data_IF_678377534419
#
_entry.id   IF_678377534419
#
_cell.length_a   1.000
_cell.length_b   1.000
_cell.length_c   1.000
_cell.angle_alpha   90.00
_cell.angle_beta   90.00
_cell.angle_gamma   90.00
#
_symmetry.space_group_name_H-M   'P 1'
#
loop_
_entity.id
_entity.type
_entity.pdbx_description
1 polymer ?
#
# COMPACT_ATOMS: atom_id res chain seq x y z
N UNK A 1 12.86 -1.21 21.39
CA UNK A 1 12.04 -0.67 21.20
C UNK A 1 12.33 0.15 20.07
N UNK A 2 13.04 0.94 20.12
CA UNK A 2 13.36 1.80 18.68
C UNK A 2 13.40 0.81 17.26
N UNK A 3 14.14 -0.19 17.48
CA UNK A 3 14.43 -1.41 16.02
C UNK A 3 12.78 -1.44 15.93
N UNK A 4 11.86 -1.94 16.49
CA UNK A 4 9.95 -2.00 16.46
C UNK A 4 9.67 -0.83 16.06
N UNK A 5 9.85 0.42 16.50
CA UNK A 5 9.15 1.50 16.00
C UNK A 5 9.80 1.93 14.65
N UNK A 6 11.46 1.81 14.13
CA UNK A 6 11.81 2.14 12.99
C UNK A 6 11.46 1.73 12.18
N UNK A 7 11.24 -0.04 12.48
CA UNK A 7 10.83 -1.11 11.74
C UNK A 7 9.32 -0.93 11.13
N UNK A 8 8.39 -0.59 11.86
CA UNK A 8 6.87 0.46 11.95
C UNK A 8 6.85 1.12 10.69
N UNK A 9 8.25 2.23 10.67
CA UNK A 9 7.75 3.32 10.02
C UNK A 9 9.05 2.65 8.76
N UNK A 10 9.59 2.02 8.99
CA UNK A 10 10.19 1.02 7.33
C UNK A 10 9.12 0.18 6.77
N UNK A 11 8.14 -0.19 7.34
CA UNK A 11 7.28 -1.38 7.13
C UNK A 11 5.90 -1.14 6.49
N UNK A 12 5.41 0.29 7.74
CA UNK A 12 3.93 0.86 7.53
C UNK A 12 3.61 1.81 7.06
N UNK A 13 5.27 2.87 6.85
CA UNK A 13 5.22 4.45 6.52
C UNK A 13 5.40 5.63 7.92
N UNK A 14 5.65 6.29 7.86
CA UNK A 14 5.63 7.10 9.15
C UNK A 14 4.71 7.05 10.16
N UNK A 15 4.90 6.79 10.98
CA UNK A 15 3.88 7.20 12.64
C UNK A 15 3.67 8.59 12.36
N UNK A 16 2.21 8.97 13.09
CA UNK A 16 1.98 10.16 12.61
C UNK A 16 2.68 11.17 13.72
N UNK A 17 3.17 12.22 13.08
CA UNK A 17 4.11 12.81 13.04
C UNK A 17 3.39 14.07 14.47
N UNK A 18 3.39 13.88 15.49
CA UNK A 18 3.12 14.65 16.83
C UNK A 18 1.66 14.42 17.33
N UNK A 19 0.84 13.53 16.46
CA UNK A 19 -0.36 13.15 16.50
C UNK A 19 -1.06 11.74 16.89
N UNK A 20 -0.30 11.11 17.64
CA UNK A 20 -0.51 9.60 18.25
C UNK A 20 -0.28 9.86 19.94
N UNK A 21 -0.97 8.75 20.68
CA UNK A 21 -0.84 8.22 21.76
C UNK A 21 -0.12 6.48 21.16
N UNK A 22 0.81 6.79 22.03
CA UNK A 22 1.70 5.30 22.55
C UNK A 22 0.97 4.55 23.87
N UNK A 23 0.63 3.00 23.64
CA UNK A 23 0.32 2.25 24.44
C UNK A 23 1.02 0.78 25.08
N UNK A 24 2.18 1.08 25.76
CA UNK A 24 2.68 -0.38 26.54
C UNK A 24 1.60 -1.04 27.38
N UNK A 25 1.17 -2.09 26.76
CA UNK A 25 0.34 -3.05 27.89
C UNK A 25 1.31 -4.15 28.94
N UNK A 26 1.49 -4.37 29.94
CA UNK A 26 2.40 -4.56 30.68
C UNK A 26 3.79 -4.06 30.55
N UNK A 27 3.68 -2.39 30.82
CA UNK A 27 4.94 -2.36 30.38
C UNK A 27 6.16 -2.05 31.32
N UNK A 28 5.85 -3.04 32.59
CA UNK A 28 6.63 -2.78 33.63
C UNK A 28 7.42 -2.11 34.42
N UNK A 29 9.04 -1.79 34.07
CA UNK A 29 9.51 -0.52 34.72
C UNK A 29 9.35 0.68 33.85
N UNK A 30 8.70 0.39 32.27
CA UNK A 30 8.49 1.52 31.39
C UNK A 30 9.58 1.73 30.23
N UNK A 31 10.41 0.82 30.37
CA UNK A 31 11.52 0.67 29.57
C UNK A 31 11.51 1.52 27.97
N UNK A 32 9.78 1.00 27.58
CA UNK A 32 9.59 0.82 25.98
C UNK A 32 8.78 2.06 25.98
N UNK A 33 8.21 2.55 27.13
CA UNK A 33 7.38 3.92 27.17
C UNK A 33 8.25 5.06 27.07
N UNK A 34 9.67 4.97 27.91
CA UNK A 34 10.40 5.98 27.69
C UNK A 34 11.58 6.02 26.41
N UNK A 35 12.10 4.75 25.91
CA UNK A 35 12.49 4.70 24.45
C UNK A 35 11.27 5.16 23.68
N UNK A 36 9.79 5.20 23.45
CA UNK A 36 8.78 5.81 22.63
C UNK A 36 8.96 7.19 22.98
N UNK A 37 9.31 8.14 24.62
CA UNK A 37 9.51 8.92 24.59
C UNK A 37 10.67 9.92 24.06
N UNK A 38 11.60 9.31 23.93
CA UNK A 38 13.17 9.80 23.87
C UNK A 38 13.19 10.21 22.09
N UNK A 39 12.43 8.78 21.33
CA UNK A 39 13.30 8.59 19.82
C UNK A 39 12.08 8.53 19.24
N UNK A 40 10.59 8.81 19.39
CA UNK A 40 9.94 8.97 18.67
C UNK A 40 8.42 10.17 19.08
N UNK A 41 8.42 11.08 18.25
CA UNK A 41 7.45 12.39 18.49
C UNK A 41 5.73 11.63 18.69
N UNK A 42 5.80 11.43 19.78
CA UNK A 42 4.50 11.14 19.94
C UNK A 42 3.60 12.35 20.95
N UNK A 43 2.74 12.32 20.83
CA UNK A 43 2.21 13.33 21.83
C UNK A 43 1.98 13.03 23.29
N UNK A 44 1.59 11.75 23.30
CA UNK A 44 1.26 10.88 24.69
C UNK A 44 1.89 9.69 24.87
N UNK A 45 2.15 9.33 26.00
CA UNK A 45 2.83 7.94 26.18
C UNK A 45 2.26 7.22 27.28
N UNK A 46 1.53 6.28 26.86
CA UNK A 46 0.85 5.54 28.37
C UNK A 46 1.73 4.29 28.59
N UNK A 47 1.99 3.99 29.42
CA UNK A 47 2.13 2.36 30.43
C UNK A 47 1.64 1.98 31.07
N UNK A 48 0.40 0.60 31.40
CA UNK A 48 0.17 0.01 32.13
C UNK A 48 0.70 -0.80 32.91
N UNK A 49 0.72 -1.06 34.22
CA UNK A 49 1.19 -1.87 35.04
C UNK A 49 0.31 -2.09 36.01
N UNK A 50 0.36 -3.53 36.73
CA UNK A 50 -0.60 -4.33 37.56
C UNK A 50 0.44 -4.48 38.99
N UNK A 51 1.62 -4.89 38.83
CA UNK A 51 2.24 -4.73 40.03
C UNK A 51 2.92 -3.50 40.77
N UNK A 52 2.62 -3.38 41.63
CA UNK A 52 2.91 -1.86 42.04
C UNK A 52 4.49 -1.66 42.71
N UNK A 53 4.93 -2.30 42.90
CA UNK A 53 6.55 -2.63 42.90
C UNK A 53 7.45 -1.92 41.32
N UNK A 54 6.29 -2.25 40.64
CA UNK A 54 6.79 -2.16 38.76
C UNK A 54 6.24 -0.52 38.49
N UNK A 55 5.56 -0.58 39.40
CA UNK A 55 4.86 1.02 38.46
C UNK A 55 5.21 1.78 39.70
N UNK A 56 5.69 1.90 40.82
CA UNK A 56 6.78 2.77 41.81
C UNK A 56 7.98 3.07 41.30
N UNK A 57 8.53 2.01 40.37
CA UNK A 57 9.67 2.45 39.24
C UNK A 57 9.52 2.89 38.63
N UNK A 58 8.31 2.81 37.85
CA UNK A 58 7.77 3.78 36.30
C UNK A 58 7.26 5.28 37.22
N UNK A 59 6.32 5.23 38.39
CA UNK A 59 6.40 6.51 38.81
C UNK A 59 8.06 7.80 38.86
N UNK A 60 9.06 7.04 39.71
CA UNK A 60 10.30 7.49 39.80
C UNK A 60 10.99 7.97 38.06
N UNK A 61 10.53 6.88 37.26
CA UNK A 61 11.35 7.53 35.90
C UNK A 61 10.04 8.61 35.11
N UNK A 62 8.98 8.65 35.10
CA UNK A 62 8.04 10.07 35.23
C UNK A 62 8.73 10.81 36.00
N UNK A 63 9.20 10.72 37.05
CA UNK A 63 9.62 11.75 37.45
C UNK A 63 11.01 12.81 36.91
N UNK A 64 11.90 11.63 36.81
CA UNK A 64 12.96 12.01 35.90
C UNK A 64 13.10 12.48 34.62
N UNK A 65 12.07 11.94 33.80
CA UNK A 65 11.82 12.06 32.66
C UNK A 65 11.14 13.64 32.57
N UNK A 66 10.28 14.08 33.71
CA UNK A 66 9.61 15.42 33.28
C UNK A 66 11.31 16.46 34.13
N UNK A 67 12.25 16.40 34.03
CA UNK A 67 13.08 17.19 34.37
C UNK A 67 14.39 16.95 33.38
N UNK A 68 14.09 15.98 32.01
CA UNK A 68 14.99 16.02 31.05
C UNK A 68 14.38 17.37 30.17
N UNK A 69 15.61 17.93 29.77
CA UNK A 69 15.19 18.52 28.76
C UNK A 69 15.96 17.88 27.04
N UNK A 70 15.12 18.28 26.45
CA UNK A 70 15.25 17.61 24.73
C UNK A 70 15.66 18.49 24.21
N UNK A 71 16.53 18.33 22.93
CA UNK A 71 16.98 18.63 22.10
C UNK A 71 16.12 19.92 21.45
N UNK A 72 16.74 20.85 20.81
CA UNK A 72 15.90 21.73 20.10
C UNK A 72 15.24 21.14 19.06
N UNK A 73 13.47 21.58 18.89
CA UNK A 73 12.80 20.94 17.45
C UNK A 73 12.41 19.57 17.86
N UNK A 74 12.38 19.13 19.22
CA UNK A 74 11.75 18.17 19.72
C UNK A 74 10.88 18.09 20.68
N UNK A 75 9.17 17.95 20.57
CA UNK A 75 8.18 17.95 21.31
C UNK A 75 8.41 16.96 22.36
N UNK A 76 8.11 17.59 23.75
CA UNK A 76 8.18 16.30 24.86
C UNK A 76 7.21 16.00 24.78
N UNK A 77 6.81 14.30 24.76
CA UNK A 77 5.13 13.96 25.14
C UNK A 77 5.05 14.21 26.62
N UNK A 78 3.85 13.89 26.51
CA UNK A 78 3.07 13.71 28.22
C UNK A 78 3.44 12.15 28.02
N UNK A 79 4.13 12.16 29.29
CA UNK A 79 4.65 10.76 29.53
C UNK A 79 3.68 10.02 30.75
N UNK A 80 2.99 9.06 31.01
CA UNK A 80 1.58 8.87 32.01
C UNK A 80 2.04 7.05 32.25
N UNK A 81 1.42 6.74 33.79
CA UNK A 81 1.83 5.91 34.23
C UNK A 81 0.66 5.15 34.79
N UNK A 82 -0.12 4.30 34.71
CA UNK A 82 -1.15 3.65 35.10
C UNK A 82 -1.09 2.70 36.13
N UNK A 83 -1.30 2.54 36.87
CA UNK A 83 -1.29 1.41 38.02
C UNK A 83 -2.56 0.13 38.10
N UNK A 84 -2.57 -0.47 37.29
CA UNK A 84 -4.15 -0.70 37.04
C UNK A 84 -3.89 -2.66 36.20
N UNK A 85 -4.55 -3.51 36.81
CA UNK A 85 -4.92 -4.78 36.17
C UNK A 85 -5.81 -4.55 34.96
N UNK A 86 -5.27 -4.33 34.04
CA UNK A 86 -5.73 -4.20 31.93
C UNK A 86 -7.06 -5.12 32.23
N UNK A 87 -6.86 -6.22 32.73
CA UNK A 87 -8.25 -7.18 32.46
C UNK A 87 -9.21 -6.73 33.24
N UNK A 88 -9.07 -6.88 34.79
CA UNK A 88 -10.10 -6.86 35.39
C UNK A 88 -10.45 -5.25 35.59
N UNK A 89 -9.68 -4.02 35.45
CA UNK A 89 -10.23 -2.78 34.99
C UNK A 89 -10.10 -2.19 33.30
N UNK A 90 -10.62 -2.78 32.64
CA UNK A 90 -10.40 -2.69 31.38
C UNK A 90 -11.56 -1.41 31.22
N UNK A 91 -12.53 -1.39 31.90
CA UNK A 91 -13.24 0.12 31.16
C UNK A 91 -13.22 1.12 32.11
N UNK A 92 -12.66 1.03 32.96
CA UNK A 92 -11.90 2.09 33.85
C UNK A 92 -10.47 2.53 32.94
N UNK A 93 -9.55 1.58 32.54
CA UNK A 93 -8.01 1.87 32.22
C UNK A 93 -7.99 2.00 30.88
N UNK A 94 -9.09 1.09 30.04
CA UNK A 94 -8.74 1.05 28.62
C UNK A 94 -9.56 1.83 27.98
N UNK A 95 -10.63 1.18 27.78
CA UNK A 95 -11.22 1.74 27.08
C UNK A 95 -11.57 3.07 26.92
N UNK A 96 -11.41 4.00 27.64
CA UNK A 96 -11.38 5.38 27.52
C UNK A 96 -10.50 5.77 26.57
N UNK A 97 -9.01 5.41 26.56
CA UNK A 97 -8.15 5.86 26.00
C UNK A 97 -7.70 5.00 24.65
N UNK A 98 -8.64 3.64 24.71
CA UNK A 98 -8.27 3.06 23.64
C UNK A 98 -8.58 3.48 22.58
N UNK A 99 -9.82 4.61 21.97
CA UNK A 99 -10.09 4.85 20.49
C UNK A 99 -9.16 6.09 20.06
N UNK A 100 -8.26 6.77 21.33
CA UNK A 100 -6.73 7.59 20.97
C UNK A 100 -5.47 6.69 20.69
N UNK A 101 -5.71 5.65 20.84
CA UNK A 101 -4.26 4.90 20.78
C UNK A 101 -3.82 4.26 19.64
N UNK A 102 -2.89 5.43 18.89
CA UNK A 102 -2.68 4.92 17.16
C UNK A 102 -1.23 4.15 17.25
N UNK A 103 -0.42 3.18 18.45
CA UNK A 103 0.52 2.47 18.35
C UNK A 103 0.46 1.67 19.88
N UNK A 104 0.36 0.67 20.05
CA UNK A 104 -0.06 0.03 21.11
C UNK A 104 1.44 -1.54 20.78
N UNK A 105 2.09 -2.14 21.78
CA UNK A 105 2.50 -2.94 22.18
C UNK A 105 2.35 -3.56 23.35
N UNK A 106 2.61 -4.93 23.20
CA UNK A 106 2.13 -6.19 24.24
C UNK A 106 3.43 -7.51 23.87
N UNK A 107 3.99 -7.02 25.32
CA UNK A 107 4.87 -8.38 25.46
C UNK A 107 4.21 -9.47 25.98
N UNK A 108 3.64 -10.27 25.26
CA UNK A 108 2.53 -11.20 25.59
C UNK A 108 3.39 -12.76 26.58
N UNK A 109 4.31 -12.74 26.55
CA UNK A 109 5.23 -13.91 26.89
C UNK A 109 4.48 -14.76 27.99
N UNK A 110 3.74 -14.01 28.84
CA UNK A 110 3.56 -14.97 29.88
C UNK A 110 1.67 -14.26 30.18
N UNK A 111 1.08 -14.12 29.20
CA UNK A 111 -0.23 -13.45 29.53
C UNK A 111 -1.13 -15.12 29.06
N UNK A 112 -2.17 -15.16 29.69
CA UNK A 112 -3.23 -16.13 29.33
C UNK A 112 -4.19 -15.63 28.61
N UNK A 113 -5.41 -16.88 28.57
CA UNK A 113 -6.30 -16.24 27.66
C UNK A 113 -7.24 -14.68 28.10
N UNK A 114 -7.21 -14.24 29.74
CA UNK A 114 -7.63 -13.58 30.18
C UNK A 114 -7.23 -12.31 29.48
N UNK A 115 -5.79 -12.10 29.22
CA UNK A 115 -5.35 -11.10 28.96
C UNK A 115 -5.49 -10.82 27.29
N UNK A 116 -4.93 -12.03 26.82
CA UNK A 116 -5.20 -11.85 25.04
C UNK A 116 -6.38 -11.52 24.56
N UNK A 117 -7.70 -11.81 25.65
CA UNK A 117 -9.02 -11.72 25.68
C UNK A 117 -9.24 -9.73 25.52
N UNK A 118 -8.49 -9.11 26.55
CA UNK A 118 -8.69 -8.01 26.76
C UNK A 118 -7.65 -7.02 25.55
N UNK A 119 -6.22 -7.41 25.06
CA UNK A 119 -6.10 -7.04 24.08
C UNK A 119 -6.46 -7.18 22.67
N UNK A 120 -7.27 -8.13 22.71
CA UNK A 120 -8.59 -8.23 21.79
C UNK A 120 -9.87 -7.34 21.67
N UNK A 121 -9.65 -7.27 22.81
CA UNK A 121 -10.96 -5.82 23.05
C UNK A 121 -10.74 -4.52 22.82
N UNK A 122 -9.19 -4.53 23.24
CA UNK A 122 -8.43 -2.99 22.90
C UNK A 122 -8.01 -2.85 21.21
N UNK A 123 -7.99 -3.87 20.73
CA UNK A 123 -7.49 -3.88 19.24
C UNK A 123 -9.31 -3.50 17.72
N UNK A 124 -10.05 -3.71 18.94
CA UNK A 124 -11.48 -3.56 18.39
C UNK A 124 -11.68 -2.08 18.39
N UNK A 125 -11.39 -1.65 19.64
CA UNK A 125 -11.31 0.12 20.69
C UNK A 125 -10.44 0.87 19.43
N UNK A 126 -9.23 0.70 19.05
CA UNK A 126 -8.32 1.42 18.45
C UNK A 126 -8.63 2.18 16.60
N UNK A 127 -8.13 3.32 16.86
CA UNK A 127 -8.75 3.77 15.80
C UNK A 127 -8.17 2.93 14.41
N UNK A 128 -8.72 3.59 13.45
CA UNK A 128 -8.34 3.29 11.66
C UNK A 128 -6.95 3.57 11.72
N UNK A 129 -6.10 3.09 11.40
CA UNK A 129 -4.36 3.34 10.81
C UNK A 129 -3.62 2.76 12.00
N UNK A 130 -4.15 2.64 13.04
CA UNK A 130 -3.32 2.24 14.30
C UNK A 130 -2.39 1.23 14.02
N UNK A 131 -1.19 1.12 14.80
CA UNK A 131 -0.64 0.05 15.04
C UNK A 131 -0.58 -0.96 15.94
N UNK A 132 -0.62 -2.38 16.16
CA UNK A 132 -0.37 -3.33 17.17
C UNK A 132 0.52 -3.67 17.18
N UNK A 133 1.75 -4.14 18.03
CA UNK A 133 2.94 -4.95 17.70
C UNK A 133 2.33 -5.93 19.02
N UNK A 134 2.52 -7.24 19.13
CA UNK A 134 2.42 -8.21 19.88
C UNK A 134 4.03 -9.30 19.84
N UNK A 135 4.44 -9.14 20.62
CA UNK A 135 5.48 -10.63 21.28
C UNK A 135 5.04 -11.50 22.06
N UNK A 136 5.52 -13.15 21.66
CA UNK A 136 5.31 -14.09 21.46
C UNK A 136 3.78 -14.64 21.24
N UNK A 137 2.89 -14.12 21.83
CA UNK A 137 1.56 -14.45 21.33
C UNK A 137 0.89 -13.48 20.19
N UNK A 138 0.22 -14.53 19.30
CA UNK A 138 -0.08 -13.61 17.73
C UNK A 138 -1.74 -12.97 18.71
N UNK A 139 -2.65 -11.88 18.22
CA UNK A 139 -3.15 -11.83 18.01
C UNK A 139 -4.67 -12.59 17.75
N UNK A 140 -5.70 -12.81 18.08
CA UNK A 140 -6.20 -13.44 17.74
C UNK A 140 -6.86 -13.34 16.00
N UNK A 141 -7.18 -14.94 15.94
CA UNK A 141 -7.15 -15.27 14.35
C UNK A 141 -8.98 -14.49 13.94
N UNK A 142 -9.93 -13.64 14.36
CA UNK A 142 -11.36 -13.75 14.58
C UNK A 142 -10.99 -12.23 14.25
N UNK A 143 -10.00 -11.02 14.59
CA UNK A 143 -9.57 -10.08 14.32
C UNK A 143 -8.79 -9.82 13.06
N UNK A 144 -8.13 -10.88 13.01
CA UNK A 144 -6.85 -10.84 11.84
C UNK A 144 -7.52 -10.98 10.45
N UNK A 145 -7.63 -9.86 9.42
CA UNK A 145 -8.00 -10.19 8.19
C UNK A 145 -7.05 -10.53 7.33
N UNK A 146 -7.45 -11.87 6.95
CA UNK A 146 -6.70 -12.45 5.80
C UNK A 146 -7.42 -12.78 4.37
N UNK A 147 -7.23 -11.53 3.54
CA UNK A 147 -7.83 -11.74 2.21
C UNK A 147 -7.57 -12.76 1.24
N UNK A 148 -6.52 -13.55 1.18
CA UNK A 148 -6.24 -14.95 0.81
C UNK A 148 -6.98 -16.19 2.14
N UNK A 149 -7.34 -16.04 2.75
CA UNK A 149 -7.54 -17.13 3.42
C UNK A 149 -8.45 -18.36 3.32
N UNK A 150 -7.60 -19.31 2.87
CA UNK A 150 -8.00 -20.47 2.15
C UNK A 150 -9.43 -21.50 2.85
N UNK A 151 -10.21 -21.82 2.28
CA UNK A 151 -12.03 -22.13 2.41
C UNK A 151 -11.50 -23.35 3.27
N UNK A 152 -10.25 -24.34 2.64
CA UNK A 152 -9.93 -25.59 3.51
C UNK A 152 -9.75 -25.50 4.90
N UNK A 153 -8.60 -24.51 5.28
CA UNK A 153 -8.27 -24.28 6.37
C UNK A 153 -9.53 -23.70 7.51
N UNK A 154 -10.53 -22.95 6.97
CA UNK A 154 -11.73 -23.27 7.32
C UNK A 154 -12.65 -24.37 7.52
N UNK A 155 -12.87 -24.98 6.97
CA UNK A 155 -13.20 -26.17 6.72
C UNK A 155 -12.26 -27.24 7.73
N UNK A 156 -11.16 -27.47 8.36
CA UNK A 156 -10.67 -27.76 8.67
C UNK A 156 -11.06 -27.55 10.43
N UNK A 157 -11.26 -25.87 10.90
CA UNK A 157 -11.79 -25.70 12.24
C UNK A 157 -12.76 -25.67 12.47
N UNK A 158 -13.71 -25.11 11.28
CA UNK A 158 -15.71 -25.58 11.49
C UNK A 158 -15.89 -27.09 11.75
N UNK A 159 -14.88 -28.28 11.51
CA UNK A 159 -15.20 -29.18 11.54
C UNK A 159 -14.59 -29.50 12.83
N UNK A 160 -13.42 -29.05 13.20
CA UNK A 160 -12.74 -29.02 14.88
C UNK A 160 -13.75 -28.91 15.41
N UNK A 161 -14.38 -27.37 15.57
CA UNK A 161 -15.84 -26.54 16.32
C UNK A 161 -17.13 -28.07 16.23
N UNK A 162 -17.60 -28.28 15.31
CA UNK A 162 -18.49 -29.61 15.17
C UNK A 162 -18.06 -30.72 15.75
N UNK A 163 -17.21 -31.18 15.57
CA UNK A 163 -16.06 -32.57 16.65
C UNK A 163 -16.54 -32.00 17.97
N UNK A 164 -16.33 -30.95 18.29
CA UNK A 164 -15.98 -30.62 19.97
C UNK A 164 -17.62 -30.42 20.94
N UNK A 165 -18.29 -30.19 19.66
CA UNK A 165 -19.72 -29.98 20.12
C UNK A 165 -20.40 -31.26 20.29
N UNK A 166 -20.56 -32.30 18.66
CA UNK A 166 -21.22 -33.41 18.55
C UNK A 166 -20.51 -34.81 18.78
N UNK A 167 -19.35 -34.70 19.18
CA UNK A 167 -18.55 -35.90 19.38
C UNK A 167 -17.95 -36.36 17.87
N UNK A 168 -18.74 -36.50 17.06
CA UNK A 168 -18.65 -37.00 15.76
C UNK A 168 -18.63 -36.45 14.51
N UNK A 169 -17.74 -37.11 13.47
CA UNK A 169 -17.26 -36.19 12.19
C UNK A 169 -18.52 -36.49 11.72
N UNK A 170 -19.63 -35.10 10.71
CA UNK A 170 -20.04 -35.36 10.24
C UNK A 170 -19.72 -35.96 8.72
N UNK A 171 -20.45 -37.65 8.12
CA UNK A 171 -20.14 -37.93 6.80
C UNK A 171 -20.96 -37.73 6.21
N UNK A 172 -20.24 -37.37 4.91
CA UNK A 172 -20.95 -36.95 3.86
C UNK A 172 -21.63 -35.90 3.29
N UNK A 173 -21.62 -34.84 4.35
CA UNK A 173 -22.19 -33.47 4.62
C UNK A 173 -20.85 -32.62 3.61
N UNK A 174 -20.95 -31.92 2.66
CA UNK A 174 -20.20 -31.10 2.03
C UNK A 174 -20.51 -29.56 2.45
N UNK A 175 -19.97 -29.10 3.18
CA UNK A 175 -20.20 -28.13 4.49
C UNK A 175 -19.13 -26.99 3.16
N UNK A 176 -20.07 -26.47 2.47
CA UNK A 176 -19.47 -25.05 1.72
C UNK A 176 -19.82 -24.07 3.24
N UNK A 177 -19.09 -23.83 3.45
CA UNK A 177 -18.78 -22.32 4.15
C UNK A 177 -18.22 -21.25 3.43
N UNK A 178 -19.42 -20.55 3.40
CA UNK A 178 -19.50 -19.06 2.86
C UNK A 178 -17.99 -18.66 3.66
N UNK A 179 -17.41 -17.77 2.95
CA UNK A 179 -16.46 -16.79 3.42
C UNK A 179 -16.82 -15.85 4.72
N UNK A 180 -16.28 -16.34 6.08
CA UNK A 180 -16.45 -15.33 7.10
C UNK A 180 -16.33 -14.14 6.55
N UNK A 181 -17.65 -13.04 6.84
CA UNK A 181 -17.26 -11.77 6.63
C UNK A 181 -15.93 -11.13 7.34
N UNK A 182 -15.18 -10.74 6.44
CA UNK A 182 -13.82 -10.05 7.56
C UNK A 182 -14.16 -8.88 8.14
N UNK A 183 -13.99 -8.76 9.56
CA UNK A 183 -14.23 -7.70 10.40
C UNK A 183 -13.80 -6.35 9.46
N UNK A 184 -15.22 -5.65 9.68
CA UNK A 184 -15.17 -4.38 9.17
C UNK A 184 -14.08 -3.59 9.54
N UNK A 185 -13.36 -3.68 11.18
CA UNK A 185 -12.06 -3.03 11.73
C UNK A 185 -11.18 -3.51 11.54
N UNK A 186 -10.84 -4.96 11.22
CA UNK A 186 -9.98 -6.14 11.26
C UNK A 186 -8.55 -5.84 11.11
N UNK A 187 -7.52 -6.15 11.81
CA UNK A 187 -6.46 -6.26 11.38
C UNK A 187 -5.57 -7.03 10.42
N UNK A 188 -4.43 -6.01 9.51
CA UNK A 188 -3.53 -7.04 8.98
C UNK A 188 -2.61 -7.18 9.07
N UNK A 189 -2.23 -8.44 9.45
CA UNK A 189 -0.73 -9.02 9.79
C UNK A 189 0.59 -7.81 8.64
N UNK A 190 1.18 -7.39 8.85
CA UNK A 190 2.38 -7.14 7.86
C UNK A 190 3.57 -7.41 7.99
N UNK A 191 3.76 -8.44 9.18
CA UNK A 191 5.06 -8.35 9.24
C UNK A 191 5.05 -9.54 10.90
N UNK A 192 5.73 -10.94 10.70
CA UNK A 192 5.75 -12.03 11.20
C UNK A 192 7.66 -12.01 11.25
N UNK A 193 8.31 -12.23 12.40
CA UNK A 193 9.65 -12.55 12.29
C UNK A 193 10.00 -12.96 13.97
N UNK A 194 11.09 -13.46 13.97
CA UNK A 194 12.02 -13.95 14.69
C UNK A 194 12.65 -13.29 15.48
N UNK A 195 12.32 -12.74 16.93
CA UNK A 195 13.48 -11.26 17.71
C UNK A 195 14.17 -11.99 19.00
N UNK A 196 15.57 -11.72 19.07
CA UNK A 196 16.44 -12.34 19.87
C UNK A 196 16.47 -11.45 21.37
N UNK A 197 15.56 -11.83 22.50
CA UNK A 197 15.21 -11.04 23.57
C UNK A 197 16.28 -11.39 24.12
N UNK A 198 16.48 -10.96 25.55
CA UNK A 198 17.70 -11.13 26.54
C UNK A 198 17.47 -12.64 27.35
N UNK A 199 15.62 -12.58 27.56
CA UNK A 199 15.60 -14.34 27.71
C UNK A 199 15.64 -15.34 26.76
N UNK A 200 15.73 -15.07 25.25
CA UNK A 200 15.76 -16.10 24.19
C UNK A 200 14.73 -15.19 23.28
N UNK A 201 15.24 -16.46 21.81
CA UNK A 201 14.42 -16.06 20.42
C UNK A 201 12.86 -16.17 20.86
N UNK A 202 12.40 -15.77 20.50
CA UNK A 202 10.66 -14.88 20.13
C UNK A 202 9.96 -14.73 19.18
N UNK A 203 8.79 -14.90 19.01
CA UNK A 203 7.93 -14.34 17.79
C UNK A 203 7.77 -13.22 18.44
N UNK A 204 7.72 -12.21 17.07
CA UNK A 204 6.96 -10.98 17.38
C UNK A 204 5.99 -10.63 15.78
N UNK A 205 4.78 -9.83 15.97
CA UNK A 205 3.87 -9.93 15.13
C UNK A 205 3.59 -8.33 15.07
N UNK A 206 3.69 -7.60 13.60
CA UNK A 206 3.19 -6.50 13.93
C UNK A 206 2.00 -6.58 12.80
N UNK A 207 1.04 -5.77 13.50
CA UNK A 207 -0.33 -5.54 12.60
C UNK A 207 -0.72 -4.32 12.77
N UNK A 208 -1.67 -3.49 11.49
CA UNK A 208 -2.15 -2.25 11.32
C UNK A 208 -3.18 -2.76 11.03
N UNK A 209 -4.47 -1.65 11.32
CA UNK A 209 -5.80 -1.52 11.13
C UNK A 209 -6.29 -0.97 10.31
N UNK A 210 -6.94 -1.74 8.90
CA UNK A 210 -7.81 -1.28 7.93
C UNK A 210 -9.01 -0.82 8.39
N UNK A 211 -9.61 -0.25 7.76
CA UNK A 211 -11.33 -0.40 7.03
C UNK A 211 -11.06 -1.18 6.12
N UNK A 212 -12.50 -1.49 5.62
CA UNK A 212 -12.57 -2.28 4.42
C UNK A 212 -12.23 -1.22 3.14
N UNK A 213 -11.37 -1.37 1.88
CA UNK A 213 -11.25 -2.63 1.65
C UNK A 213 -9.97 -3.36 2.45
N UNK A 214 -9.03 -2.44 3.19
CA UNK A 214 -7.97 -2.63 4.00
C UNK A 214 -6.71 -2.71 3.11
N UNK A 215 -6.85 -1.67 2.20
CA UNK A 215 -5.49 -1.58 1.11
C UNK A 215 -4.80 -0.48 2.07
N UNK A 216 -3.26 -0.27 2.08
CA UNK A 216 -2.21 1.00 1.70
C UNK A 216 -2.55 2.04 0.28
N UNK A 217 -2.12 2.71 0.99
CA UNK A 217 -1.95 3.70 0.05
C UNK A 217 -0.52 3.17 -1.24
N UNK A 218 -1.10 2.64 -2.30
CA UNK A 218 -0.24 2.22 -3.29
C UNK A 218 -0.58 0.91 -3.33
N UNK A 219 -1.04 0.37 -2.77
CA UNK A 219 -1.41 -0.98 -2.60
C UNK A 219 -2.35 -1.12 -4.12
N UNK A 220 -1.63 -2.35 -4.50
CA UNK A 220 -2.96 -2.99 -5.71
C UNK A 220 -4.23 -3.40 -5.12
N UNK A 221 -5.45 -2.97 -5.21
CA UNK A 221 -6.89 -2.76 -5.00
C UNK A 221 -7.94 -3.59 -6.97
N UNK A 222 -8.66 -3.66 -6.67
CA UNK A 222 -9.69 -3.92 -7.42
C UNK A 222 -11.06 -2.82 -7.22
N UNK A 223 -11.30 -2.00 -7.89
CA UNK A 223 -12.04 -0.40 -8.09
C UNK A 223 -13.30 -1.23 -9.43
N UNK A 224 -14.30 -0.98 -8.39
CA UNK A 224 -15.80 -0.60 -9.65
C UNK A 224 -15.96 1.11 -9.96
N UNK A 225 -15.75 1.17 -10.94
CA UNK A 225 -16.07 2.86 -11.26
C UNK A 225 -17.77 3.10 -11.38
N UNK A 226 -17.80 4.64 -11.20
CA UNK A 226 -18.94 5.66 -10.70
C UNK A 226 -20.20 4.64 -11.68
N UNK A 227 -20.94 4.70 -11.26
CA UNK A 227 -22.59 4.35 -11.65
C UNK A 227 -22.96 5.06 -13.68
N UNK A 228 -22.03 6.04 -13.32
CA UNK A 228 -22.43 6.86 -14.67
C UNK A 228 -21.58 6.41 -15.85
N UNK A 229 -20.30 5.85 -15.12
CA UNK A 229 -19.25 5.53 -16.48
C UNK A 229 -20.04 4.12 -17.34
N UNK A 230 -19.65 4.28 -18.64
CA UNK A 230 -20.79 3.21 -19.56
C UNK A 230 -20.62 2.06 -19.01
N UNK A 231 -18.72 1.72 -19.29
CA UNK A 231 -17.85 0.44 -18.41
C UNK A 231 -17.82 0.36 -16.99
N UNK A 232 -18.63 -1.32 -16.50
CA UNK A 232 -18.75 -1.20 -14.95
C UNK A 232 -17.63 -2.08 -14.89
N UNK A 233 -16.86 -2.71 -15.69
CA UNK A 233 -16.17 -3.45 -15.34
C UNK A 233 -15.29 -2.98 -14.02
N UNK A 234 -14.99 -4.13 -13.28
CA UNK A 234 -14.25 -4.35 -12.27
C UNK A 234 -12.67 -4.35 -12.63
N UNK A 235 -11.93 -3.36 -12.73
CA UNK A 235 -10.33 -3.19 -13.06
C UNK A 235 -9.55 -3.40 -11.64
N UNK A 236 -8.22 -4.07 -12.19
CA UNK A 236 -7.14 -3.75 -11.60
C UNK A 236 -6.35 -1.81 -11.39
N UNK A 237 -6.47 -1.97 -10.08
CA UNK A 237 -5.90 -0.01 -9.45
C UNK A 237 -4.74 0.24 -8.40
N UNK A 238 -4.10 1.06 -8.20
CA UNK A 238 -3.45 1.19 -7.00
C UNK A 238 -4.64 2.05 -6.36
N UNK A 239 -4.40 2.13 -4.75
CA UNK A 239 -5.08 2.39 -3.68
C UNK A 239 -4.90 4.02 -3.45
N UNK A 240 -5.98 4.99 -3.57
CA UNK A 240 -5.23 6.25 -2.92
C UNK A 240 -6.35 6.50 -2.24
N UNK A 241 -7.42 6.26 -1.60
CA UNK A 241 -8.49 5.85 -0.68
C UNK A 241 -9.73 5.43 -0.80
N UNK A 242 -10.42 5.59 0.29
CA UNK A 242 -11.69 4.96 0.16
C UNK A 242 -12.51 5.19 -0.93
N UNK A 243 -12.79 5.69 -1.68
CA UNK A 243 -13.40 6.56 -2.66
C UNK A 243 -12.65 6.47 -3.89
N UNK A 244 -11.29 6.35 -3.55
CA UNK A 244 -10.53 7.04 -5.25
C UNK A 244 -9.67 6.13 -5.08
N UNK A 245 -9.42 5.95 -6.49
CA UNK A 245 -7.93 5.29 -7.10
C UNK A 245 -7.31 5.53 -8.34
N UNK A 246 -6.05 4.90 -8.52
CA UNK A 246 -5.37 5.05 -9.92
C UNK A 246 -5.41 3.37 -10.47
N UNK A 247 -6.56 3.70 -11.82
CA UNK A 247 -6.27 2.86 -12.96
C UNK A 247 -4.57 1.99 -13.19
N UNK A 248 -4.71 1.10 -12.95
CA UNK A 248 -3.49 0.46 -13.79
C UNK A 248 -3.58 0.71 -15.02
N UNK A 249 -4.58 0.12 -15.67
CA UNK A 249 -5.11 0.66 -17.14
C UNK A 249 -4.76 1.91 -17.81
N UNK A 250 -5.01 3.01 -17.19
CA UNK A 250 -4.27 4.65 -17.29
C UNK A 250 -3.32 4.74 -17.48
N UNK A 251 -2.58 5.02 -18.70
CA UNK A 251 -1.49 5.66 -18.66
C UNK A 251 -1.24 7.08 -18.10
N UNK A 252 -2.13 7.78 -17.75
CA UNK A 252 -2.25 9.33 -17.17
C UNK A 252 -1.96 9.12 -16.01
N UNK A 253 -2.24 8.03 -14.94
CA UNK A 253 -1.84 8.21 -13.93
C UNK A 253 -2.86 8.85 -12.81
N UNK A 254 -3.54 9.13 -12.69
CA UNK A 254 -5.21 10.20 -12.39
C UNK A 254 -5.44 9.27 -11.12
N UNK A 255 -5.79 10.07 -10.57
CA UNK A 255 -6.68 9.76 -9.12
C UNK A 255 -7.93 9.74 -9.73
N UNK A 256 -9.00 9.01 -9.54
CA UNK A 256 -10.37 9.45 -10.13
C UNK A 256 -11.38 8.48 -9.06
N UNK A 257 -12.31 9.10 -8.99
CA UNK A 257 -13.36 8.33 -7.74
C UNK A 257 -13.45 7.21 -8.50
N UNK A 258 -14.21 6.27 -7.43
CA UNK A 258 -14.94 5.54 -7.52
C UNK A 258 -15.90 4.33 -6.80
N UNK A 259 -17.15 3.92 -7.48
CA UNK A 259 -18.25 3.57 -6.45
C UNK A 259 -17.86 2.52 -5.64
N UNK A 260 -17.20 1.74 -5.54
CA UNK A 260 -16.54 0.59 -4.83
C UNK A 260 -15.21 0.12 -4.97
N UNK A 261 -14.61 0.01 -4.09
CA UNK A 261 -12.67 -0.74 -3.63
C UNK A 261 -13.16 -1.92 -3.02
N UNK A 262 -12.40 -3.26 -4.02
CA UNK A 262 -12.41 -4.41 -3.06
C UNK A 262 -11.09 -4.78 -3.00
N UNK A 263 -10.75 -5.79 -1.64
CA UNK A 263 -9.15 -6.32 -1.72
C UNK A 263 -8.87 -7.09 -3.05
N UNK A 264 -7.15 -7.24 -3.15
CA UNK A 264 -6.95 -7.53 -4.23
C UNK A 264 -6.37 -9.37 -3.52
N UNK A 265 -7.34 -9.69 -4.01
CA UNK A 265 -7.02 -11.16 -3.82
C UNK A 265 -6.02 -12.29 -4.49
N UNK A 266 -6.37 -13.47 -4.45
CA UNK A 266 -5.36 -14.10 -4.90
C UNK A 266 -6.33 -14.39 -6.64
N UNK A 267 -7.30 -14.53 -6.73
CA UNK A 267 -8.15 -14.56 -7.48
C UNK A 267 -8.20 -13.74 -8.34
N UNK A 268 -9.01 -12.57 -8.04
CA UNK A 268 -8.33 -11.05 -8.37
C UNK A 268 -7.04 -11.23 -9.35
N UNK A 269 -6.23 -11.52 -8.89
CA UNK A 269 -4.45 -11.39 -8.97
C UNK A 269 -4.42 -12.00 -10.74
N UNK A 270 -5.25 -13.66 -10.54
CA UNK A 270 -5.11 -14.69 -11.83
C UNK A 270 -5.39 -13.98 -12.45
N UNK A 271 -7.17 -13.21 -12.46
CA UNK A 271 -7.52 -12.52 -13.72
C UNK A 271 -6.75 -11.15 -14.49
N UNK A 272 -6.16 -10.82 -13.30
CA UNK A 272 -5.70 -9.72 -13.84
C UNK A 272 -4.39 -9.15 -14.73
N UNK A 273 -3.47 -10.84 -13.98
CA UNK A 273 -2.43 -11.31 -14.70
C UNK A 273 -2.73 -11.75 -15.99
N UNK A 274 -3.70 -12.67 -15.80
CA UNK A 274 -4.62 -13.09 -17.69
C UNK A 274 -4.82 -11.63 -18.61
N UNK A 275 -5.63 -10.98 -18.11
CA UNK A 275 -6.08 -9.45 -18.28
C UNK A 275 -4.57 -9.17 -19.07
N UNK A 276 -3.65 -8.96 -18.26
CA UNK A 276 -2.53 -7.55 -18.75
C UNK A 276 -1.72 -9.16 -19.40
N UNK A 277 -1.69 -9.94 -19.64
CA UNK A 277 -1.20 -10.99 -20.64
C UNK A 277 -1.82 -10.43 -22.12
N UNK A 278 -2.75 -10.22 -21.95
CA UNK A 278 -3.27 -10.23 -23.45
C UNK A 278 -3.29 -9.23 -23.64
N UNK A 279 -2.99 -7.67 -23.14
CA UNK A 279 -2.41 -6.49 -23.07
C UNK A 279 -1.15 -6.26 -23.41
N UNK A 280 -0.18 -6.71 -23.08
CA UNK A 280 0.94 -7.00 -23.45
C UNK A 280 0.82 -7.58 -25.15
N UNK A 281 0.12 -8.46 -25.16
CA UNK A 281 0.27 -9.27 -26.81
C UNK A 281 -0.49 -8.51 -27.58
N UNK A 282 -1.67 -7.95 -26.97
CA UNK A 282 -1.84 -6.60 -28.25
C UNK A 282 -1.39 -5.53 -28.33
N UNK A 283 -0.82 -5.06 -27.42
CA UNK A 283 0.13 -4.15 -27.45
C UNK A 283 1.54 -4.05 -28.12
N UNK A 284 2.32 -4.99 -28.05
CA UNK A 284 3.11 -5.75 -29.01
C UNK A 284 2.70 -6.41 -30.37
N UNK A 285 1.61 -6.53 -30.76
CA UNK A 285 0.98 -6.52 -32.43
C UNK A 285 0.61 -5.74 -32.65
N UNK A 286 0.26 -4.34 -31.78
CA UNK A 286 0.16 -3.02 -32.07
C UNK A 286 1.81 -2.18 -32.65
N UNK A 287 2.27 -2.43 -31.73
CA UNK A 287 4.10 -1.49 -32.10
C UNK A 287 4.42 -2.38 -32.98
N UNK A 288 4.09 -3.79 -33.40
CA UNK A 288 4.58 -4.54 -34.77
C UNK A 288 3.91 -3.89 -35.96
N UNK A 289 2.90 -3.41 -35.43
CA UNK A 289 2.40 -2.67 -36.90
C UNK A 289 3.08 -1.67 -37.87
N UNK A 290 3.00 -1.55 -39.09
CA UNK A 290 4.08 -0.95 -39.97
C UNK A 290 4.00 0.62 -39.74
N UNK A 291 5.45 0.83 -40.64
CA UNK A 291 5.94 1.94 -40.38
C UNK A 291 4.51 3.44 -41.05
N UNK A 292 4.03 3.07 -41.64
CA UNK A 292 2.68 3.20 -42.58
C UNK A 292 2.06 4.62 -41.30
N UNK A 293 2.35 4.78 -40.25
CA UNK A 293 1.36 5.74 -39.04
C UNK A 293 2.88 6.67 -39.43
N UNK A 294 4.07 6.37 -39.30
CA UNK A 294 4.71 7.61 -39.57
C UNK A 294 4.83 8.52 -41.02
N UNK A 295 4.76 7.72 -42.25
CA UNK A 295 4.56 8.07 -43.48
C UNK A 295 3.18 9.09 -43.50
N UNK A 296 2.26 8.56 -42.69
CA UNK A 296 0.62 9.23 -42.74
C UNK A 296 1.21 10.29 -42.69
N UNK A 297 1.42 10.51 -40.47
CA UNK A 297 1.52 11.71 -40.22
C UNK A 297 2.70 12.54 -40.65
N UNK A 298 3.65 12.30 -41.54
CA UNK A 298 4.46 13.38 -41.90
C UNK A 298 3.70 14.11 -43.42
N UNK A 299 3.04 13.03 -43.79
CA UNK A 299 2.15 13.61 -45.15
C UNK A 299 1.19 14.65 -44.43
N UNK A 300 0.41 14.69 -43.30
CA UNK A 300 -0.45 15.56 -42.77
C UNK A 300 0.26 16.46 -42.86
N UNK A 301 0.85 16.96 -41.90
CA UNK A 301 1.90 17.68 -41.94
C UNK A 301 2.35 18.55 -42.68
N UNK A 302 2.35 18.11 -44.27
CA UNK A 302 3.55 18.58 -45.03
C UNK A 302 2.38 19.29 -45.97
N UNK A 303 0.82 18.86 -45.88
CA UNK A 303 -0.50 19.16 -46.65
C UNK A 303 -0.60 20.63 -45.57
N UNK A 304 -0.42 20.89 -44.61
CA UNK A 304 -0.44 21.93 -43.98
C UNK A 304 0.39 23.04 -43.62
N UNK A 305 1.72 22.41 -44.13
CA UNK A 305 2.95 23.04 -43.72
C UNK A 305 4.01 22.78 -45.17
N UNK A 306 4.10 23.18 -46.54
CA UNK A 306 4.98 22.81 -47.31
C UNK A 306 6.55 23.01 -46.78
N UNK A 307 6.64 23.52 -45.83
CA UNK A 307 8.57 23.97 -45.55
C UNK A 307 8.79 22.76 -44.00
N UNK A 308 7.90 21.84 -44.00
CA UNK A 308 8.44 20.57 -43.17
C UNK A 308 9.04 20.12 -43.76
N UNK A 309 9.93 19.46 -42.89
CA UNK A 309 11.11 18.55 -43.41
C UNK A 309 12.02 19.01 -44.93
N UNK A 310 11.83 20.26 -44.88
CA UNK A 310 13.10 20.56 -46.27
C UNK A 310 14.06 20.50 -45.98
N UNK A 311 14.91 20.12 -46.97
CA UNK A 311 16.40 19.39 -47.06
C UNK A 311 16.42 17.50 -46.73
N UNK A 312 14.92 17.15 -46.58
CA UNK A 312 14.92 15.65 -45.80
C UNK A 312 15.52 15.52 -44.08
N UNK A 313 15.30 16.89 -43.43
CA UNK A 313 15.82 16.80 -42.42
C UNK A 313 14.86 17.42 -41.10
N UNK A 314 14.45 16.59 -40.15
CA UNK A 314 12.85 17.06 -39.33
C UNK A 314 13.32 16.80 -37.93
N UNK A 315 13.42 18.66 -37.31
CA UNK A 315 13.82 18.97 -36.05
C UNK A 315 12.96 17.95 -35.35
N UNK A 316 13.19 17.46 -34.02
CA UNK A 316 12.93 16.92 -32.86
C UNK A 316 12.28 17.55 -31.93
N UNK A 317 12.65 18.94 -31.43
CA UNK A 317 12.63 19.34 -29.96
C UNK A 317 11.41 19.95 -30.02
N UNK A 318 10.62 19.32 -29.18
CA UNK A 318 8.93 19.66 -28.88
C UNK A 318 8.56 21.27 -28.25
N UNK A 319 9.29 22.21 -28.89
CA UNK A 319 8.88 23.58 -28.86
C UNK A 319 7.52 24.24 -28.93
N UNK A 320 6.39 24.78 -28.02
CA UNK A 320 5.09 24.83 -28.53
C UNK A 320 5.16 25.36 -29.51
N UNK A 321 3.85 24.74 -30.66
CA UNK A 321 3.54 25.39 -31.55
C UNK A 321 4.29 24.45 -32.92
N UNK A 322 5.42 23.82 -32.21
CA UNK A 322 6.58 23.30 -33.46
C UNK A 322 5.48 22.18 -33.94
N UNK A 323 5.99 22.21 -35.59
CA UNK A 323 5.43 20.93 -36.31
C UNK A 323 5.83 19.69 -35.69
N UNK A 324 7.16 19.84 -35.26
CA UNK A 324 7.14 18.04 -34.81
C UNK A 324 5.95 17.76 -33.68
N UNK A 325 5.74 18.99 -32.50
CA UNK A 325 4.88 18.55 -31.51
C UNK A 325 3.86 17.93 -32.23
N UNK A 326 3.30 18.81 -33.30
CA UNK A 326 1.84 18.78 -34.29
C UNK A 326 1.67 17.38 -35.06
N UNK A 327 3.03 16.89 -35.57
CA UNK A 327 3.07 15.57 -35.66
C UNK A 327 3.28 14.33 -34.71
N UNK A 328 3.54 14.65 -33.77
CA UNK A 328 3.84 13.70 -32.96
C UNK A 328 2.47 13.63 -32.12
N UNK A 329 1.55 14.68 -31.83
CA UNK A 329 0.22 14.47 -31.91
C UNK A 329 -1.05 13.30 -32.75
N UNK A 330 -0.29 13.67 -34.19
CA UNK A 330 -1.26 13.41 -35.06
C UNK A 330 -0.55 11.94 -34.83
N UNK A 331 0.73 10.90 -34.56
CA UNK A 331 1.14 9.73 -34.60
C UNK A 331 0.53 9.63 -33.19
N UNK A 332 0.13 10.29 -31.90
CA UNK A 332 -0.34 9.35 -31.29
C UNK A 332 -1.58 9.01 -30.60
N UNK A 333 -2.45 9.67 -31.46
CA UNK A 333 -3.85 9.44 -32.10
C UNK A 333 -4.20 8.53 -32.68
N UNK A 334 -3.04 8.63 -34.21
CA UNK A 334 -3.17 7.56 -34.82
C UNK A 334 -2.73 6.26 -34.64
N UNK A 335 -2.49 6.13 -33.36
CA UNK A 335 -1.89 5.15 -32.21
C UNK A 335 -2.99 4.59 -31.26
N UNK A 336 -3.67 5.40 -30.88
CA UNK A 336 -4.61 5.57 -30.19
C UNK A 336 -4.73 5.71 -28.81
N UNK A 337 -3.68 6.40 -28.69
CA UNK A 337 -3.16 7.60 -27.38
C UNK A 337 -4.40 7.60 -26.99
N UNK A 338 -4.66 7.77 -25.79
CA UNK A 338 -5.33 9.56 -24.94
C UNK A 338 -4.46 10.30 -24.73
N UNK A 339 -5.51 11.48 -25.09
CA UNK A 339 -5.04 13.01 -24.88
C UNK A 339 -4.57 12.99 -23.51
N UNK A 340 -3.33 13.06 -22.68
CA UNK A 340 -3.34 13.28 -21.74
C UNK A 340 -1.35 13.84 -21.59
N UNK A 341 -1.79 14.82 -20.25
CA UNK A 341 -0.29 15.44 -19.99
C UNK A 341 0.81 14.02 -20.00
N UNK A 342 0.32 13.27 -18.75
CA UNK A 342 1.66 12.03 -18.60
C UNK A 342 2.52 11.52 -20.05
N UNK A 343 1.16 11.03 -20.50
CA UNK A 343 0.95 10.40 -21.83
C UNK A 343 2.12 10.77 -22.80
N UNK A 344 1.66 12.10 -23.41
CA UNK A 344 2.45 13.51 -23.83
C UNK A 344 3.80 13.52 -23.27
N UNK A 345 3.62 13.40 -22.39
CA UNK A 345 5.45 13.90 -21.86
C UNK A 345 5.80 12.35 -22.04
N UNK A 346 5.38 11.28 -21.55
CA UNK A 346 6.47 9.90 -21.76
C UNK A 346 7.14 9.78 -23.09
N UNK A 347 5.89 10.29 -24.20
CA UNK A 347 5.90 10.15 -25.63
C UNK A 347 7.00 10.93 -25.84
N UNK A 348 6.70 12.41 -25.49
CA UNK A 348 7.72 13.02 -25.95
C UNK A 348 9.36 12.86 -25.62
N UNK A 349 9.50 12.73 -24.29
CA UNK A 349 10.54 12.43 -23.81
C UNK A 349 11.44 11.17 -24.53
N UNK A 350 10.88 9.95 -25.03
CA UNK A 350 11.38 8.65 -25.63
C UNK A 350 11.10 8.94 -26.90
N UNK A 351 10.15 9.93 -27.33
CA UNK A 351 10.76 10.64 -28.90
C UNK A 351 12.21 11.42 -29.11
N UNK A 352 12.49 12.25 -28.02
CA UNK A 352 13.45 13.38 -27.76
C UNK A 352 14.77 12.42 -27.60
N UNK A 353 15.04 10.97 -26.67
CA UNK A 353 15.99 10.54 -26.49
C UNK A 353 16.43 9.80 -27.97
N UNK A 354 15.32 9.16 -27.93
CA UNK A 354 15.54 8.05 -29.69
C UNK A 354 15.74 8.90 -30.73
N UNK A 355 15.41 10.26 -30.99
CA UNK A 355 16.25 10.91 -32.24
C UNK A 355 17.21 11.46 -31.75
N UNK A 356 17.80 12.12 -30.40
CA UNK A 356 19.28 12.00 -29.88
C UNK A 356 20.07 10.68 -30.21
N UNK A 357 19.85 9.69 -29.72
CA UNK A 357 20.47 8.37 -30.60
C UNK A 357 20.76 8.24 -31.83
N UNK A 358 19.74 8.81 -32.83
CA UNK A 358 20.35 9.09 -34.17
C UNK A 358 20.77 10.46 -34.56
N UNK A 359 21.32 11.35 -33.91
CA UNK A 359 21.78 12.68 -33.78
C UNK A 359 22.91 12.90 -32.99
N UNK A 360 24.09 11.83 -33.51
CA UNK A 360 25.76 12.05 -33.12
C UNK A 360 26.24 13.23 -32.96
N UNK A 361 25.87 13.96 -33.73
CA UNK A 361 26.27 15.55 -33.89
C UNK A 361 25.20 16.22 -33.06
N UNK A 362 24.72 16.53 -32.67
CA UNK A 362 23.73 16.87 -31.87
C UNK A 362 23.12 18.21 -32.40
N UNK A 363 22.53 18.16 -33.64
CA UNK A 363 22.25 19.45 -34.78
C UNK A 363 20.47 19.86 -34.33
N UNK A 364 19.94 18.71 -33.80
CA UNK A 364 18.63 18.77 -33.57
C UNK A 364 17.96 18.69 -34.42
N UNK A 365 18.36 17.96 -35.12
CA UNK A 365 17.37 17.37 -36.50
C UNK A 365 18.03 15.77 -36.96
N UNK A 366 16.94 14.93 -37.24
CA UNK A 366 17.08 13.94 -37.82
C UNK A 366 16.81 13.91 -39.47
N UNK A 367 17.43 12.57 -40.12
CA UNK A 367 16.52 12.59 -41.64
C UNK A 367 15.23 12.00 -42.01
N UNK A 368 14.10 12.06 -42.38
CA UNK A 368 13.35 11.40 -42.59
C UNK A 368 13.24 9.73 -42.61
N UNK A 369 13.51 9.19 -42.62
CA UNK A 369 14.02 8.04 -42.98
C UNK A 369 14.22 7.36 -41.82
N UNK A 370 14.68 8.62 -40.83
CA UNK A 370 14.94 7.69 -39.36
C UNK A 370 13.74 7.99 -38.02
N UNK A 371 12.65 8.85 -38.45
CA UNK A 371 11.55 8.80 -37.70
C UNK A 371 10.98 7.55 -37.55
N UNK A 372 10.96 6.76 -38.34
CA UNK A 372 10.55 5.19 -37.96
C UNK A 372 11.66 4.73 -36.60
N UNK A 373 12.52 4.53 -36.63
CA UNK A 373 13.55 4.31 -35.88
C UNK A 373 13.12 4.83 -34.67
N UNK A 374 13.34 6.22 -34.35
CA UNK A 374 12.71 7.00 -33.25
C UNK A 374 10.96 6.51 -32.63
N UNK A 375 10.16 6.56 -33.58
CA UNK A 375 8.83 6.14 -33.63
C UNK A 375 8.93 4.93 -32.90
N UNK A 376 9.73 3.51 -33.25
CA UNK A 376 9.54 2.11 -32.49
C UNK A 376 10.28 2.26 -31.29
N UNK A 377 11.24 3.05 -31.04
CA UNK A 377 11.72 2.92 -29.61
C UNK A 377 10.26 3.79 -28.73
N UNK A 378 9.77 4.84 -29.11
CA UNK A 378 8.76 5.06 -28.18
C UNK A 378 7.16 4.14 -28.18
N UNK A 379 7.17 3.63 -28.85
CA UNK A 379 6.33 1.97 -29.63
C UNK A 379 7.22 0.92 -28.49
N UNK A 380 8.46 0.79 -27.99
CA UNK A 380 8.83 -0.27 -27.35
C UNK A 380 8.70 0.47 -25.82
N UNK A 381 8.76 1.44 -25.32
CA UNK A 381 8.93 2.28 -24.15
C UNK A 381 7.17 1.96 -24.09
N UNK A 382 6.44 2.06 -24.32
CA UNK A 382 4.90 1.86 -24.20
C UNK A 382 4.58 0.62 -24.13
N UNK A 383 5.51 -0.62 -24.67
CA UNK A 383 5.15 -2.04 -24.37
C UNK A 383 5.60 -2.15 -22.49
N UNK A 384 6.55 -1.71 -22.98
CA UNK A 384 7.91 -1.84 -21.15
C UNK A 384 7.01 -1.21 -20.17
N UNK A 385 6.01 -0.43 -20.45
CA UNK A 385 5.28 0.18 -19.25
C UNK A 385 3.69 -0.91 -19.22
N UNK A 386 3.68 -1.59 -19.93
CA UNK A 386 2.27 -2.86 -20.16
C UNK A 386 3.28 -3.83 -19.05
N UNK A 387 4.66 -3.78 -20.08
CA UNK A 387 5.04 -5.67 -19.03
C UNK A 387 5.89 -4.97 -17.75
N UNK A 388 5.63 -4.04 -17.10
CA UNK A 388 6.09 -3.87 -15.65
C UNK A 388 5.03 -3.50 -15.38
N UNK A 389 3.75 -3.22 -15.04
CA UNK A 389 2.15 -3.29 -14.61
C UNK A 389 1.78 -4.86 -14.51
N UNK A 390 2.76 -6.36 -16.08
CA UNK A 390 2.18 -7.22 -15.10
C UNK A 390 3.04 -7.92 -14.63
N UNK A 391 4.45 -7.49 -14.74
CA UNK A 391 5.55 -7.68 -13.38
C UNK A 391 5.31 -7.44 -11.82
N UNK A 392 4.44 -6.23 -11.88
CA UNK A 392 3.83 -5.95 -10.71
C UNK A 392 2.83 -6.51 -9.87
N UNK A 393 1.54 -7.18 -11.07
CA UNK A 393 0.76 -8.23 -10.79
C UNK A 393 1.13 -9.80 -10.24
N UNK A 394 2.47 -9.84 -10.43
CA UNK A 394 3.43 -11.26 -10.71
C UNK A 394 3.94 -11.31 -9.07
N UNK A 395 4.36 -10.13 -8.91
CA UNK A 395 5.54 -9.41 -7.30
C UNK A 395 3.76 -10.22 -6.06
#
# INVERSE_FOLDING_TARGET
MDSFVNFVKEKCGPLFPNQGVFLDLGSGVGKNCLAAALLHPFQKIIGVEALQSLNDVETAVQAKFAEVELPEGMTKPELSFVKGDFVAEFDSVLETIAPEVTFAVVVATTFGDPEMQAVAKLAQKMPEGASLVTVTQKLEDSLVVDVNREPRKRRALATRKALAQRGVEPKGIEIELEPAENDPNGWRLKHSDSVELEWGTTSCYLYKKYTYPFCDVGDICMAAPLPEVEDQTVAPAYYVGPTTVRYMDDLAEKAVEVSKVYPFCEESRKKAVKLYLQKVEAEKAKAAQGDELVAQAVAKIREEKETFAQDGKVPYKLDEGSDTLAMLSNLMSAYGLPEDEKVNNLVGERWIAGCEELDPDTTGTIAEDQLVSAWQKVKAALVGVVEGKLEELRS
#
